data_IF_560233553347
#
_entry.id   IF_560233553347
#
_cell.length_a   1.000
_cell.length_b   1.000
_cell.length_c   1.000
_cell.angle_alpha   90.00
_cell.angle_beta   90.00
_cell.angle_gamma   90.00
#
_symmetry.space_group_name_H-M   'P 1'
#
loop_
_entity.id
_entity.type
_entity.pdbx_description
1 polymer ?
#
# COMPACT_ATOMS: atom_id res chain seq x y z
N UNK A 1 -11.18 4.23 4.94
CA UNK A 1 -11.86 4.92 3.39
C UNK A 1 -10.68 4.75 2.40
N UNK A 2 -10.56 3.84 1.36
CA UNK A 2 -9.54 3.64 0.28
C UNK A 2 -9.59 5.08 -0.45
N UNK A 3 -8.84 6.31 -0.25
CA UNK A 3 -8.18 7.09 -0.57
C UNK A 3 -7.25 7.29 -1.26
N UNK A 4 -6.18 6.65 -2.19
CA UNK A 4 -5.02 6.65 -2.89
C UNK A 4 -5.86 7.39 -4.16
N UNK A 5 -5.05 8.42 -4.14
CA UNK A 5 -5.19 9.27 -5.49
C UNK A 5 -4.97 8.69 -6.90
N UNK A 6 -3.96 7.52 -6.38
CA UNK A 6 -3.59 6.84 -8.05
C UNK A 6 -4.24 6.02 -8.15
N UNK A 7 -5.50 5.24 -7.50
CA UNK A 7 -6.62 4.42 -7.63
C UNK A 7 -7.81 5.49 -8.09
N UNK A 8 -8.31 6.22 -7.54
CA UNK A 8 -9.18 7.39 -8.51
C UNK A 8 -8.96 7.63 -9.34
N UNK A 9 -7.51 7.79 -9.60
CA UNK A 9 -7.39 8.53 -11.05
C UNK A 9 -7.23 7.44 -11.97
N UNK A 10 -7.00 5.85 -11.61
CA UNK A 10 -7.12 4.89 -12.60
C UNK A 10 -8.19 4.53 -13.10
N UNK A 11 -9.14 4.49 -11.89
CA UNK A 11 -10.59 4.41 -12.09
C UNK A 11 -11.30 5.85 -13.59
N UNK A 12 -11.01 6.08 -12.87
CA UNK A 12 -11.56 7.40 -13.77
C UNK A 12 -11.16 7.16 -15.52
N UNK A 13 -9.48 6.54 -15.45
CA UNK A 13 -9.08 6.78 -16.90
C UNK A 13 -9.70 5.63 -18.26
N UNK A 14 -9.99 4.68 -17.30
CA UNK A 14 -10.63 3.64 -18.33
C UNK A 14 -11.29 4.09 -19.66
N UNK A 15 -12.02 4.91 -19.94
CA UNK A 15 -12.42 5.19 -21.04
C UNK A 15 -11.35 5.67 -21.65
N UNK A 16 -10.41 6.65 -21.40
CA UNK A 16 -9.47 7.45 -22.13
C UNK A 16 -8.60 6.73 -22.52
N UNK A 17 -8.14 5.80 -21.64
CA UNK A 17 -6.70 5.18 -21.88
C UNK A 17 -7.20 3.95 -23.01
N UNK A 18 -8.36 3.75 -22.99
CA UNK A 18 -8.94 2.20 -23.65
C UNK A 18 -9.45 2.94 -25.23
N UNK A 19 -9.37 4.21 -25.31
CA UNK A 19 -10.22 4.53 -26.35
C UNK A 19 -9.49 5.62 -27.30
N UNK A 20 -9.03 6.69 -26.61
CA UNK A 20 -8.15 7.44 -27.36
C UNK A 20 -6.60 7.27 -27.24
N UNK A 21 -5.96 6.60 -26.01
CA UNK A 21 -4.45 6.15 -26.22
C UNK A 21 -4.03 6.90 -24.73
N UNK A 22 -2.62 6.76 -24.46
CA UNK A 22 -2.01 7.39 -23.68
C UNK A 22 -1.18 8.17 -24.27
N UNK A 23 -0.67 9.43 -23.43
CA UNK A 23 0.25 10.43 -23.67
C UNK A 23 0.60 10.45 -25.24
N UNK A 24 1.26 9.40 -25.62
CA UNK A 24 1.96 8.81 -26.50
C UNK A 24 1.17 8.66 -27.77
N UNK A 25 0.19 8.60 -27.57
CA UNK A 25 -1.29 7.79 -28.94
C UNK A 25 -1.41 6.77 -28.83
N UNK A 26 -0.66 5.77 -27.74
CA UNK A 26 -0.96 4.15 -27.67
C UNK A 26 -1.93 3.96 -27.03
N UNK A 27 -2.77 3.02 -27.49
CA UNK A 27 -4.24 2.80 -26.89
C UNK A 27 -3.91 1.43 -26.05
N UNK A 28 -4.17 1.82 -24.95
CA UNK A 28 -4.07 0.51 -23.91
C UNK A 28 -5.06 -0.53 -23.93
N UNK A 29 -4.81 -1.82 -24.13
CA UNK A 29 -5.67 -2.60 -24.00
C UNK A 29 -6.45 -2.74 -22.53
N UNK A 30 -7.50 -3.55 -23.00
CA UNK A 30 -8.25 -3.66 -21.75
C UNK A 30 -7.90 -4.42 -20.56
N UNK A 31 -7.03 -5.88 -21.55
CA UNK A 31 -6.67 -6.63 -20.60
C UNK A 31 -5.14 -5.86 -19.99
N UNK A 32 -4.41 -4.79 -20.42
CA UNK A 32 -3.31 -4.04 -19.94
C UNK A 32 -3.82 -3.66 -19.06
N UNK A 33 -4.93 -2.73 -18.65
CA UNK A 33 -5.18 -1.80 -18.15
C UNK A 33 -6.07 -2.70 -16.73
N UNK A 34 -6.45 -3.65 -16.87
CA UNK A 34 -7.11 -4.17 -15.93
C UNK A 34 -5.92 -4.42 -15.32
N UNK A 35 -5.23 -5.55 -15.43
CA UNK A 35 -3.86 -5.85 -14.63
C UNK A 35 -3.30 -4.98 -13.83
N UNK A 36 -2.61 -3.55 -14.65
CA UNK A 36 -2.60 -2.34 -13.93
C UNK A 36 -3.57 -2.19 -12.71
N UNK A 37 -4.65 -2.14 -13.21
CA UNK A 37 -5.67 -1.65 -12.08
C UNK A 37 -5.68 -2.57 -11.01
N UNK A 38 -5.61 -4.02 -11.20
CA UNK A 38 -5.46 -4.85 -9.99
C UNK A 38 -4.54 -5.11 -9.18
N UNK A 39 -3.59 -5.02 -9.96
CA UNK A 39 -1.90 -4.43 -9.22
C UNK A 39 -2.02 -3.27 -8.10
N UNK A 40 -2.68 -2.08 -8.74
CA UNK A 40 -2.84 -1.25 -7.50
C UNK A 40 -3.34 -1.20 -6.26
N UNK A 41 -4.63 -2.07 -7.32
CA UNK A 41 -5.52 -2.10 -5.92
C UNK A 41 -5.22 -3.20 -4.83
N UNK A 42 -4.47 -4.03 -5.26
CA UNK A 42 -3.61 -5.44 -4.27
C UNK A 42 -2.57 -4.45 -3.37
N UNK A 43 -1.75 -3.58 -4.04
CA UNK A 43 -0.82 -2.67 -3.11
C UNK A 43 -1.60 -2.08 -2.14
N UNK A 44 -2.69 -1.41 -2.49
CA UNK A 44 -3.37 -0.63 -1.43
C UNK A 44 -4.06 -1.19 -0.66
N UNK A 45 -4.62 -2.26 -0.84
CA UNK A 45 -5.13 -3.07 -0.33
C UNK A 45 -4.14 -3.97 1.38
N UNK A 46 -3.24 -4.45 0.66
CA UNK A 46 -1.67 -4.95 1.70
C UNK A 46 -1.42 -3.89 2.45
N UNK A 47 -0.84 -2.61 2.13
CA UNK A 47 -0.61 -1.96 2.51
C UNK A 47 -1.80 -1.22 3.70
N UNK A 48 -2.90 -1.57 3.86
CA UNK A 48 -3.84 -0.73 4.63
C UNK A 48 -3.89 -2.13 5.54
N UNK A 49 -4.06 -3.25 5.20
CA UNK A 49 -3.85 -4.18 6.22
C UNK A 49 -2.64 -4.42 7.25
N UNK A 50 -1.48 -3.76 6.54
CA UNK A 50 -0.76 -4.03 7.41
C UNK A 50 -0.38 -2.26 8.30
N UNK A 51 -0.78 -1.22 7.90
CA UNK A 51 -1.44 -0.19 8.72
C UNK A 51 -2.04 -0.54 9.74
N UNK A 52 -3.10 -1.00 9.63
CA UNK A 52 -4.12 -1.91 10.54
C UNK A 52 -3.26 -2.92 11.86
N UNK A 53 -2.41 -3.39 11.64
CA UNK A 53 -2.13 -4.17 12.25
C UNK A 53 -1.30 -3.26 13.16
N UNK A 54 0.07 -2.76 12.61
CA UNK A 54 0.74 -1.24 13.17
C UNK A 54 -0.01 -0.20 14.16
N UNK A 55 -1.18 -0.48 13.91
CA UNK A 55 -2.34 0.96 14.67
C UNK A 55 -2.87 -0.23 15.89
N UNK A 56 -2.55 -1.29 15.85
CA UNK A 56 -2.69 -2.22 17.26
C UNK A 56 -1.51 -2.75 17.84
N UNK A 57 -0.21 -2.01 17.38
CA UNK A 57 0.90 -1.58 17.78
C UNK A 57 1.77 -2.27 17.62
N UNK A 58 3.28 -2.20 17.81
CA UNK A 58 4.45 -2.42 16.88
C UNK A 58 4.68 -3.87 17.06
N UNK A 59 4.87 -4.41 15.44
CA UNK A 59 4.78 -5.67 15.17
C UNK A 59 6.20 -5.66 14.15
N UNK A 60 6.81 -7.24 13.91
CA UNK A 60 7.73 -7.48 13.12
C UNK A 60 7.07 -7.80 11.60
N UNK A 61 7.78 -8.05 10.96
CA UNK A 61 7.98 -8.54 9.59
C UNK A 61 7.19 -9.93 9.63
N UNK A 62 7.73 -11.14 10.99
CA UNK A 62 6.80 -12.10 11.32
C UNK A 62 5.54 -12.24 11.17
N UNK A 63 5.10 -11.54 12.25
CA UNK A 63 4.17 -11.36 12.80
C UNK A 63 3.34 -10.68 11.97
N UNK A 64 3.72 -9.56 11.07
CA UNK A 64 2.91 -9.18 10.22
C UNK A 64 2.48 -9.86 9.02
N UNK A 65 3.24 -11.23 8.66
CA UNK A 65 3.11 -12.25 7.66
C UNK A 65 2.57 -13.00 8.49
N UNK A 66 1.92 -13.79 9.25
CA UNK A 66 1.43 -14.08 10.24
C UNK A 66 -0.14 -13.68 10.34
N UNK A 67 -0.50 -12.90 11.00
CA UNK A 67 -1.34 -11.82 10.68
C UNK A 67 -2.17 -11.64 9.22
N UNK A 68 -1.36 -11.50 8.57
CA UNK A 68 -2.25 -10.89 6.92
C UNK A 68 -1.84 -11.53 6.03
N UNK A 69 -1.54 -13.07 5.99
CA UNK A 69 -0.78 -13.60 4.47
C UNK A 69 -0.03 -13.20 3.47
N UNK A 70 0.27 -11.91 4.24
CA UNK A 70 1.55 -11.01 2.63
C UNK A 70 2.72 -11.68 2.79
N UNK A 71 3.32 -12.29 1.78
CA UNK A 71 5.06 -12.90 1.88
C UNK A 71 5.94 -11.64 2.62
N UNK A 72 6.65 -12.01 3.59
CA UNK A 72 7.66 -11.38 4.45
C UNK A 72 8.31 -10.47 2.99
N UNK A 73 8.93 -10.98 1.93
CA UNK A 73 9.52 -9.46 0.87
C UNK A 73 8.61 -8.52 0.41
N UNK A 74 7.33 -8.99 0.16
CA UNK A 74 6.43 -7.76 -0.02
C UNK A 74 5.78 -7.10 1.27
N UNK A 75 5.53 -7.12 2.39
CA UNK A 75 5.80 -6.61 3.38
C UNK A 75 7.05 -5.76 3.96
N UNK A 76 8.52 -6.62 3.10
CA UNK A 76 9.18 -5.30 3.69
C UNK A 76 9.49 -4.30 2.74
N UNK A 77 9.04 -4.72 1.39
CA UNK A 77 8.34 -3.32 0.75
C UNK A 77 7.86 -2.24 0.69
N UNK A 78 6.31 -3.18 1.48
CA UNK A 78 5.53 -1.73 1.83
C UNK A 78 5.75 -1.15 3.00
N UNK A 79 6.97 -1.85 3.81
CA UNK A 79 7.29 -0.95 4.67
C UNK A 79 8.14 0.11 4.89
N UNK A 80 9.03 -0.34 3.47
CA UNK A 80 10.05 1.05 2.66
C UNK A 80 8.92 2.05 2.52
N UNK A 81 8.23 1.44 1.34
CA UNK A 81 7.36 2.65 0.86
C UNK A 81 6.30 3.68 2.11
N UNK A 82 6.07 3.08 2.90
CA UNK A 82 5.48 3.55 4.49
C UNK A 82 6.23 4.39 4.68
N UNK A 83 7.30 3.74 5.34
CA UNK A 83 8.33 4.48 5.90
C UNK A 83 8.44 6.29 5.36
N UNK A 84 9.18 5.73 4.13
CA UNK A 84 9.25 6.66 3.19
C UNK A 84 8.04 8.20 2.85
N UNK A 85 6.78 7.20 3.38
CA UNK A 85 5.46 8.73 3.28
C UNK A 85 5.36 8.79 4.57
N UNK A 86 6.21 8.44 5.81
CA UNK A 86 6.15 9.28 7.02
C UNK A 86 4.40 8.49 7.78
N UNK A 87 4.20 7.06 7.40
CA UNK A 87 3.25 6.24 8.01
C UNK A 87 3.56 5.14 8.71
N UNK A 88 4.66 4.87 8.62
CA UNK A 88 5.46 3.68 9.82
C UNK A 88 6.84 4.28 10.06
N UNK A 89 7.24 4.00 11.36
CA UNK A 89 8.65 4.00 11.62
C UNK A 89 9.43 2.63 12.41
N UNK A 90 10.53 2.87 12.61
CA UNK A 90 10.79 1.96 13.14
C UNK A 90 10.93 1.94 15.06
N UNK A 91 10.02 0.89 15.68
CA UNK A 91 9.81 1.00 16.82
C UNK A 91 10.91 0.02 17.65
N UNK A 92 11.86 -0.59 17.04
CA UNK A 92 12.99 -0.88 18.16
C UNK A 92 12.92 -2.72 17.43
N UNK A 93 13.54 -3.33 18.29
CA UNK A 93 13.88 -5.07 18.22
C UNK A 93 12.78 -5.90 19.14
N UNK A 94 12.27 -6.99 18.37
CA UNK A 94 12.12 -8.30 19.41
C UNK A 94 13.19 -9.18 18.81
N UNK A 95 14.21 -9.29 19.85
CA UNK A 95 15.49 -10.20 19.68
C UNK A 95 16.16 -9.64 18.04
N UNK A 96 16.27 -10.48 17.09
CA UNK A 96 16.75 -10.13 15.60
C UNK A 96 16.08 -9.95 15.05
N UNK A 97 14.69 -9.55 14.97
CA UNK A 97 13.51 -8.92 14.56
C UNK A 97 13.72 -7.59 14.57
N UNK A 98 13.20 -6.54 13.89
CA UNK A 98 13.34 -5.34 14.09
C UNK A 98 11.37 -5.08 14.14
N UNK A 99 11.20 -4.06 14.99
CA UNK A 99 9.81 -3.69 15.37
C UNK A 99 9.23 -2.41 14.26
N UNK A 100 7.85 -2.26 13.90
CA UNK A 100 8.02 -1.03 13.36
C UNK A 100 6.16 -0.45 13.92
N UNK A 101 5.91 0.36 13.90
CA UNK A 101 5.00 0.96 14.44
C UNK A 101 4.22 2.33 13.60
N UNK A 102 2.94 2.08 13.65
CA UNK A 102 2.20 3.10 12.69
C UNK A 102 2.19 4.57 13.55
N UNK A 103 2.73 5.32 12.97
CA UNK A 103 2.86 6.88 12.55
C UNK A 103 1.47 7.45 13.06
N UNK A 104 0.91 7.01 14.50
CA UNK A 104 -0.55 7.81 14.48
C UNK A 104 -0.39 8.99 14.99
N UNK A 105 -0.54 10.02 13.70
CA UNK A 105 -0.93 11.24 14.03
C UNK A 105 -2.00 11.58 15.35
N UNK A 106 -1.49 11.97 16.52
CA UNK A 106 -2.66 12.15 17.71
C UNK A 106 -3.68 13.07 17.17
N UNK A 107 -5.10 12.78 16.99
CA UNK A 107 -5.95 13.19 16.78
C UNK A 107 -6.08 14.98 17.94
N UNK A 108 -5.58 15.66 16.98
CA UNK A 108 -6.14 17.21 17.80
C UNK A 108 -7.44 17.03 18.40
N UNK A 109 -7.53 17.31 19.75
CA UNK A 109 -8.32 16.77 20.33
C UNK A 109 -8.70 18.72 19.82
N UNK A 110 -10.24 18.83 19.38
CA UNK A 110 -11.28 20.02 18.74
C UNK A 110 -12.00 20.42 19.74
#
# INVERSE_FOLDING_TARGET
MMESERMRWLLGKKPILTTKGNVFGEVVSETRYDIVLHNAATIEIERNMILQELENGPKTVHQLHDLTGIPKMDIVRHLIALMRWRKVEYAGREGNSPLYSALTVPEKEA
#
